data_IF_556199747440
#
_entry.id   IF_556199747440
#
_cell.length_a   1.000
_cell.length_b   1.000
_cell.length_c   1.000
_cell.angle_alpha   90.00
_cell.angle_beta   90.00
_cell.angle_gamma   90.00
#
_symmetry.space_group_name_H-M   'P 1'
#
loop_
_entity.id
_entity.type
_entity.pdbx_description
1 polymer ?
#
# COMPACT_ATOMS: atom_id res chain seq x y z
N UNK A 1 -5.81 9.36 13.20
CA UNK A 1 -6.95 8.20 13.39
C UNK A 1 -6.55 7.03 12.40
N UNK A 2 -5.82 6.05 13.02
CA UNK A 2 -5.74 4.23 12.93
C UNK A 2 -6.50 4.34 12.72
N UNK A 3 -7.58 3.45 11.22
CA UNK A 3 -8.74 3.09 11.78
C UNK A 3 -8.30 1.61 10.35
N UNK A 4 -7.46 1.04 10.45
CA UNK A 4 -7.23 -0.57 10.00
C UNK A 4 -7.80 -1.29 11.92
N UNK A 5 -8.80 -1.26 11.76
CA UNK A 5 -9.35 -2.61 13.03
C UNK A 5 -9.95 -3.46 13.03
N UNK A 6 -8.58 -4.65 13.58
CA UNK A 6 -8.61 -6.12 13.47
C UNK A 6 -9.93 -6.48 14.53
N UNK A 7 -10.62 -6.91 14.06
CA UNK A 7 -11.68 -7.76 14.49
C UNK A 7 -11.89 -9.27 14.37
N UNK A 8 -12.36 -9.35 15.32
CA UNK A 8 -13.02 -10.88 15.34
C UNK A 8 -14.90 -11.02 14.87
N UNK A 9 -15.18 -11.43 14.12
CA UNK A 9 -16.40 -11.06 13.52
C UNK A 9 -17.44 -12.11 14.43
N UNK A 10 -18.28 -11.94 14.24
CA UNK A 10 -19.20 -12.74 15.11
C UNK A 10 -19.08 -14.39 14.70
N UNK A 11 -18.65 -14.31 13.41
CA UNK A 11 -18.13 -16.29 13.18
C UNK A 11 -16.78 -17.27 13.56
N UNK A 12 -16.46 -16.31 14.26
CA UNK A 12 -15.10 -16.11 15.05
C UNK A 12 -13.60 -16.31 14.04
N UNK A 13 -14.24 -15.53 13.08
CA UNK A 13 -12.59 -15.73 11.78
C UNK A 13 -12.27 -14.16 12.01
N UNK A 14 -11.12 -14.37 11.47
CA UNK A 14 -10.60 -12.70 11.46
C UNK A 14 -11.01 -12.19 10.35
N UNK A 15 -11.04 -10.80 10.65
CA UNK A 15 -11.60 -10.16 9.38
C UNK A 15 -10.81 -8.49 9.69
N UNK A 16 -10.45 -8.10 8.69
CA UNK A 16 -10.15 -6.73 8.50
C UNK A 16 -10.84 -5.60 7.56
N UNK A 17 -11.20 -4.56 8.12
CA UNK A 17 -11.82 -3.78 7.27
C UNK A 17 -11.07 -2.11 7.23
N UNK A 18 -10.97 -1.88 6.20
CA UNK A 18 -10.38 -0.72 5.34
C UNK A 18 -11.83 0.44 5.16
N UNK A 19 -11.58 2.03 5.66
CA UNK A 19 -12.50 2.97 4.29
C UNK A 19 -11.66 3.11 3.28
N UNK A 20 -12.45 3.87 2.63
CA UNK A 20 -11.56 4.43 1.34
C UNK A 20 -12.83 5.59 1.08
N UNK A 21 -12.30 6.57 0.31
CA UNK A 21 -12.71 8.03 -0.58
C UNK A 21 -12.88 7.44 -1.88
N UNK A 22 -14.16 7.79 -2.13
CA UNK A 22 -14.66 7.17 -3.89
C UNK A 22 -13.77 7.64 -4.46
N UNK A 23 -13.31 9.13 -4.52
CA UNK A 23 -12.48 10.06 -5.28
C UNK A 23 -11.45 9.83 -5.49
N UNK A 24 -10.77 8.69 -4.24
CA UNK A 24 -9.60 7.78 -4.45
C UNK A 24 -9.20 7.03 -5.30
N UNK A 25 -10.47 6.10 -5.44
CA UNK A 25 -10.73 5.10 -6.36
C UNK A 25 -9.68 5.19 -7.86
N UNK A 26 -9.89 4.17 -9.00
CA UNK A 26 -9.56 4.13 -10.19
C UNK A 26 -10.06 4.83 -10.23
N UNK A 27 -10.00 5.68 -11.61
CA UNK A 27 -11.26 6.27 -12.60
C UNK A 27 -11.58 5.61 -13.89
N UNK A 28 -10.74 4.61 -14.26
CA UNK A 28 -10.14 4.42 -15.49
C UNK A 28 -11.50 2.82 -15.06
N UNK A 29 -11.69 2.81 -13.97
CA UNK A 29 -12.22 1.45 -13.13
C UNK A 29 -13.64 1.78 -12.48
N UNK A 30 -14.99 1.15 -13.26
CA UNK A 30 -16.11 1.22 -11.82
C UNK A 30 -15.91 0.23 -10.69
N UNK A 31 -15.21 -0.13 -9.85
CA UNK A 31 -15.04 -0.71 -8.69
C UNK A 31 -16.16 -1.56 -8.68
N UNK A 32 -17.47 -0.97 -8.12
CA UNK A 32 -18.81 -1.78 -7.88
C UNK A 32 -19.18 -2.17 -9.13
N UNK A 33 -18.85 -2.33 -10.39
CA UNK A 33 -18.94 -2.99 -11.16
C UNK A 33 -18.56 -4.19 -11.27
N UNK A 34 -17.25 -4.06 -11.03
CA UNK A 34 -16.07 -5.48 -11.52
C UNK A 34 -15.78 -6.02 -9.83
N UNK A 35 -16.50 -5.43 -9.10
CA UNK A 35 -15.90 -5.88 -7.86
C UNK A 35 -16.39 -7.76 -7.73
N UNK A 36 -17.34 -8.16 -7.71
CA UNK A 36 -17.43 -9.40 -7.84
C UNK A 36 -17.02 -10.52 -9.21
N UNK A 37 -16.44 -9.88 -10.15
CA UNK A 37 -16.02 -10.71 -11.00
C UNK A 37 -14.29 -10.90 -10.92
N UNK A 38 -13.56 -9.24 -10.42
CA UNK A 38 -12.34 -9.33 -10.71
C UNK A 38 -11.96 -9.26 -9.21
N UNK A 39 -12.37 -9.15 -7.97
CA UNK A 39 -11.98 -9.18 -6.78
C UNK A 39 -12.52 -10.55 -5.93
N UNK A 40 -13.79 -10.30 -5.50
CA UNK A 40 -14.37 -11.65 -4.86
C UNK A 40 -13.96 -12.88 -5.53
N UNK A 41 -13.56 -13.12 -6.49
CA UNK A 41 -13.33 -14.26 -7.47
C UNK A 41 -12.12 -15.19 -6.99
N UNK A 42 -11.49 -14.01 -6.65
CA UNK A 42 -9.90 -13.77 -6.31
C UNK A 42 -9.47 -14.35 -5.14
N UNK A 43 -10.07 -13.60 -4.50
CA UNK A 43 -10.24 -13.81 -2.76
C UNK A 43 -11.00 -15.52 -2.61
N UNK A 44 -11.82 -15.88 -3.44
CA UNK A 44 -12.34 -17.01 -2.81
C UNK A 44 -11.56 -18.03 -3.32
N UNK A 45 -10.66 -18.04 -4.28
CA UNK A 45 -9.75 -19.44 -5.47
C UNK A 45 -8.61 -18.95 -4.06
N UNK A 46 -8.36 -18.43 -2.83
CA UNK A 46 -7.21 -18.35 -1.90
C UNK A 46 -7.86 -18.29 -0.66
N UNK A 47 -9.22 -19.17 -0.56
CA UNK A 47 -10.11 -19.08 0.85
C UNK A 47 -10.36 -18.08 1.27
N UNK A 48 -10.44 -16.97 0.68
CA UNK A 48 -11.23 -15.51 1.93
C UNK A 48 -12.02 -15.44 1.22
N UNK A 49 -13.14 -14.47 2.23
CA UNK A 49 -14.09 -13.35 1.16
C UNK A 49 -13.78 -12.21 1.64
N UNK A 50 -14.28 -11.33 0.84
CA UNK A 50 -14.37 -9.56 0.67
C UNK A 50 -15.30 -9.12 0.29
N UNK A 51 -15.97 -8.01 0.96
CA UNK A 51 -17.06 -7.21 1.14
C UNK A 51 -16.63 -5.57 0.40
N UNK A 52 -17.56 -5.34 -0.23
CA UNK A 52 -17.33 -3.75 -1.10
C UNK A 52 -18.95 -3.23 -0.31
N UNK A 53 -18.83 -2.59 0.91
CA UNK A 53 -19.96 -1.61 1.49
C UNK A 53 -19.86 -0.73 0.49
N UNK A 54 -20.17 -0.24 -0.72
CA UNK A 54 -20.21 1.16 -1.04
C UNK A 54 -21.15 2.40 -0.24
N UNK A 55 -22.53 2.41 0.74
CA UNK A 55 -22.56 3.54 1.19
C UNK A 55 -21.86 3.85 2.25
N UNK A 56 -21.43 2.94 3.18
CA UNK A 56 -20.32 3.06 4.42
C UNK A 56 -19.19 3.41 3.99
N UNK A 57 -18.68 3.46 2.41
CA UNK A 57 -17.15 3.62 2.01
C UNK A 57 -15.97 2.22 2.46
N UNK A 58 -16.34 1.35 2.90
CA UNK A 58 -15.65 0.02 3.24
C UNK A 58 -15.46 -1.12 2.38
N UNK A 59 -14.30 -1.40 2.36
CA UNK A 59 -13.80 -2.64 2.01
C UNK A 59 -13.24 -3.46 3.45
N UNK A 60 -13.86 -4.64 3.25
CA UNK A 60 -13.67 -6.04 4.23
C UNK A 60 -13.11 -7.52 3.57
N UNK A 61 -12.08 -7.54 4.17
CA UNK A 61 -10.87 -9.12 4.02
C UNK A 61 -11.84 -10.03 5.42
N UNK A 62 -12.25 -10.80 4.81
CA UNK A 62 -12.40 -12.17 5.94
C UNK A 62 -11.57 -13.50 5.78
N UNK A 63 -11.33 -14.27 6.41
CA UNK A 63 -10.78 -15.53 6.74
C UNK A 63 -12.01 -16.49 6.50
N UNK A 64 -12.13 -17.38 5.77
CA UNK A 64 -13.02 -18.09 6.32
C UNK A 64 -12.36 -19.89 6.10
N UNK A 65 -13.75 -20.67 6.53
CA UNK A 65 -13.19 -22.38 6.56
C UNK A 65 -12.21 -22.08 5.54
N UNK A 66 -11.96 -22.16 4.50
CA UNK A 66 -11.59 -22.74 3.39
C UNK A 66 -9.60 -22.07 3.85
N UNK A 67 -9.64 -21.18 4.50
CA UNK A 67 -8.46 -20.27 4.59
C UNK A 67 -7.24 -21.06 5.32
N UNK A 68 -6.17 -21.80 4.75
CA UNK A 68 -5.70 -22.95 5.46
C UNK A 68 -4.17 -21.90 5.94
N UNK A 69 -3.64 -21.07 5.16
CA UNK A 69 -2.77 -19.91 6.29
C UNK A 69 -3.52 -18.85 6.19
N UNK A 70 -3.81 -18.68 7.57
CA UNK A 70 -4.16 -17.38 8.38
C UNK A 70 -3.20 -15.99 7.61
N UNK A 71 -2.28 -16.02 7.26
CA UNK A 71 -1.54 -15.10 7.17
C UNK A 71 -1.76 -14.02 5.93
N UNK A 72 -2.48 -14.84 5.03
CA UNK A 72 -3.19 -14.09 3.79
C UNK A 72 -4.56 -13.23 3.91
N UNK A 73 -4.86 -13.24 4.73
CA UNK A 73 -6.13 -12.28 5.07
C UNK A 73 -4.93 -10.33 5.08
N UNK A 74 -3.82 -10.86 5.79
CA UNK A 74 -2.73 -9.65 5.46
C UNK A 74 -2.71 -9.01 4.00
N UNK A 75 -2.38 -10.08 2.85
CA UNK A 75 -2.02 -9.84 2.16
C UNK A 75 -3.49 -9.30 1.39
N UNK A 76 -4.34 -10.15 1.76
CA UNK A 76 -6.11 -9.64 1.04
C UNK A 76 -6.09 -8.30 1.97
N UNK A 77 -5.89 -7.74 3.07
CA UNK A 77 -6.18 -6.11 3.43
C UNK A 77 -4.87 -5.26 2.56
N UNK A 78 -4.15 -5.36 2.37
CA UNK A 78 -3.22 -4.88 1.54
C UNK A 78 -3.13 -4.39 0.30
N UNK A 79 -4.20 -5.94 -0.50
CA UNK A 79 -4.75 -5.54 -1.79
C UNK A 79 -6.04 -4.88 -1.98
N UNK A 80 -6.56 -4.72 -1.13
CA UNK A 80 -7.88 -3.50 -0.78
C UNK A 80 -7.22 -2.49 -0.25
N UNK A 81 -6.51 -2.56 0.34
CA UNK A 81 -5.50 -0.95 0.56
C UNK A 81 -5.34 -0.50 -0.72
N UNK A 82 -4.29 -1.08 -1.89
CA UNK A 82 -3.91 -0.67 -2.98
C UNK A 82 -5.32 -0.41 -4.03
N UNK A 83 -6.23 -1.03 -3.79
CA UNK A 83 -7.43 -0.54 -4.84
C UNK A 83 -8.08 0.99 -3.85
N UNK A 84 -7.82 1.43 -2.42
CA UNK A 84 -8.46 2.18 -1.92
C UNK A 84 -7.94 3.77 -2.07
N UNK A 85 -6.43 3.27 -2.65
CA UNK A 85 -5.53 3.96 -3.03
C UNK A 85 -5.42 4.64 -4.62
N UNK A 86 -6.91 3.59 -5.28
CA UNK A 86 -6.94 4.20 -6.78
C UNK A 86 -6.26 3.48 -7.83
N UNK A 87 -5.80 2.07 -7.23
CA UNK A 87 -4.75 1.10 -8.12
C UNK A 87 -6.19 0.04 -8.93
N UNK A 88 -5.92 -0.31 -9.99
CA UNK A 88 -6.90 -1.31 -10.72
C UNK A 88 -7.08 -2.55 -9.94
N UNK A 89 -8.08 -3.21 -10.76
CA UNK A 89 -8.16 -4.81 -10.07
C UNK A 89 -6.95 -5.84 -10.66
N UNK A 90 -6.45 -5.11 -11.16
CA UNK A 90 -5.24 -6.09 -11.63
C UNK A 90 -4.33 -6.06 -10.79
N UNK A 91 -3.91 -5.37 -9.75
CA UNK A 91 -2.92 -5.67 -8.69
C UNK A 91 -3.66 -6.74 -7.86
N UNK A 92 -4.81 -7.16 -7.55
CA UNK A 92 -5.29 -7.42 -6.60
C UNK A 92 -4.74 -9.25 -6.30
N UNK A 93 -4.58 -10.37 -7.72
CA UNK A 93 -4.40 -11.36 -7.41
C UNK A 93 -3.17 -11.62 -7.76
N UNK A 94 -1.47 -10.39 -8.06
CA UNK A 94 0.15 -10.12 -7.77
C UNK A 94 -0.18 -10.67 -6.41
N UNK A 95 -0.61 -9.63 -5.46
CA UNK A 95 -0.51 -9.20 -4.09
C UNK A 95 -1.10 -10.36 -3.59
N UNK A 96 -2.19 -11.04 -3.68
CA UNK A 96 -3.30 -12.23 -2.88
C UNK A 96 -2.49 -13.15 -3.12
N UNK A 97 -1.67 -13.43 -4.47
CA UNK A 97 -0.99 -14.59 -4.33
C UNK A 97 0.39 -14.47 -3.69
N UNK A 98 1.16 -13.20 -3.69
CA UNK A 98 2.41 -13.05 -3.07
C UNK A 98 3.27 -12.85 -4.00
N UNK A 99 3.04 -12.86 -5.45
CA UNK A 99 3.91 -12.30 -6.51
C UNK A 99 4.89 -11.23 -6.15
N UNK A 100 3.31 -10.04 -6.11
CA UNK A 100 3.50 -8.89 -5.69
C UNK A 100 4.03 -8.54 -3.79
N UNK A 101 4.88 -8.14 -3.71
CA UNK A 101 4.68 -7.17 -2.19
C UNK A 101 4.28 -5.92 -2.39
N UNK A 102 3.43 -5.29 -1.48
CA UNK A 102 2.71 -3.98 -1.33
C UNK A 102 3.28 -3.27 -0.31
N UNK A 103 3.42 -2.57 -0.45
CA UNK A 103 2.84 -1.30 1.06
C UNK A 103 2.52 0.40 0.46
N UNK A 104 2.03 0.28 1.66
CA UNK A 104 1.09 1.43 1.75
C UNK A 104 1.76 2.65 2.79
N UNK A 105 2.64 3.71 2.68
CA UNK A 105 2.76 4.50 3.80
C UNK A 105 2.32 5.75 4.06
N UNK A 106 0.92 5.68 4.98
CA UNK A 106 0.12 6.78 5.24
C UNK A 106 1.12 8.34 5.38
N UNK A 107 1.36 9.49 4.56
CA UNK A 107 1.63 10.53 5.11
C UNK A 107 1.10 11.75 5.71
N UNK A 108 2.19 11.91 6.61
CA UNK A 108 1.35 13.02 7.77
C UNK A 108 2.38 14.14 7.86
N UNK A 109 1.65 15.48 8.13
CA UNK A 109 2.26 17.29 8.46
C UNK A 109 3.03 16.41 9.76
N UNK A 110 4.24 16.08 10.07
CA UNK A 110 5.00 16.38 11.43
C UNK A 110 4.33 16.94 12.50
N UNK A 111 5.05 17.07 13.47
CA UNK A 111 4.43 18.35 14.65
C UNK A 111 5.05 19.47 14.53
N UNK A 112 4.69 20.64 14.13
CA UNK A 112 5.21 21.83 14.23
C UNK A 112 6.20 21.64 12.94
N UNK A 113 5.67 21.22 12.17
CA UNK A 113 6.28 21.54 10.18
C UNK A 113 5.00 22.22 9.55
N UNK A 114 5.25 23.13 8.82
CA UNK A 114 4.18 23.92 7.80
C UNK A 114 4.14 23.05 6.72
N UNK A 115 2.88 23.17 6.15
CA UNK A 115 2.03 22.75 5.03
C UNK A 115 3.19 22.86 3.88
N UNK A 116 3.31 24.33 3.91
CA UNK A 116 4.92 24.59 2.67
C UNK A 116 6.00 24.03 2.98
N UNK A 117 6.91 23.78 3.95
CA UNK A 117 7.83 23.06 4.04
C UNK A 117 7.79 21.52 3.73
N UNK A 118 6.78 21.10 4.37
CA UNK A 118 5.92 19.50 3.91
C UNK A 118 5.91 19.47 2.39
N UNK A 119 5.47 20.53 1.77
CA UNK A 119 5.07 19.84 0.44
C UNK A 119 6.46 20.34 -0.30
N UNK A 120 7.60 21.01 0.41
CA UNK A 120 8.84 21.38 -0.20
C UNK A 120 9.82 20.14 -0.09
N UNK A 121 9.39 19.80 1.21
CA UNK A 121 10.31 18.36 1.16
C UNK A 121 9.77 17.13 0.76
N UNK A 122 8.65 16.86 0.40
CA UNK A 122 7.76 15.88 -0.21
C UNK A 122 8.16 15.76 -1.78
N UNK A 123 8.43 16.75 -2.47
CA UNK A 123 8.50 17.58 -3.43
C UNK A 123 10.20 16.64 -4.18
N UNK A 124 11.25 17.62 -2.86
CA UNK A 124 12.63 16.91 -2.69
C UNK A 124 12.44 15.80 -2.77
N UNK A 125 12.17 14.78 -2.02
CA UNK A 125 11.98 13.26 -1.89
C UNK A 125 11.94 12.62 -3.30
N UNK A 126 10.72 12.69 -3.61
CA UNK A 126 10.01 12.69 -5.24
C UNK A 126 11.29 12.92 -5.99
N UNK A 127 11.77 13.95 -6.38
CA UNK A 127 13.07 14.00 -6.93
C UNK A 127 14.24 13.37 -7.17
N UNK A 128 14.49 13.33 -6.03
CA UNK A 128 15.40 12.74 -5.01
C UNK A 128 15.42 11.16 -5.82
N UNK A 129 14.36 10.62 -5.47
CA UNK A 129 13.87 9.39 -5.37
C UNK A 129 14.00 8.45 -6.89
N UNK A 130 13.27 9.65 -7.53
CA UNK A 130 12.74 8.85 -9.16
C UNK A 130 14.23 9.82 -10.40
N UNK A 131 14.53 10.92 -9.97
CA UNK A 131 14.97 11.26 -11.29
C UNK A 131 17.05 11.29 -10.34
N UNK A 132 16.95 11.60 -9.46
CA UNK A 132 18.48 11.90 -9.04
C UNK A 132 19.26 10.58 -9.30
N UNK A 133 18.40 9.54 -8.37
CA UNK A 133 19.36 8.39 -8.02
C UNK A 133 18.55 7.20 -8.49
N UNK A 134 17.64 7.29 -9.46
CA UNK A 134 16.61 6.54 -10.22
C UNK A 134 16.42 4.95 -9.76
N UNK A 135 15.99 5.29 -8.04
CA UNK A 135 15.67 4.22 -7.02
C UNK A 135 14.33 3.15 -7.51
N UNK A 136 13.49 3.45 -8.16
CA UNK A 136 12.29 2.72 -8.28
C UNK A 136 12.86 2.18 -9.53
N UNK A 137 13.75 1.92 -10.51
CA UNK A 137 14.14 0.75 -11.31
C UNK A 137 15.46 -0.23 -10.63
N UNK A 138 16.42 0.44 -9.58
CA UNK A 138 17.39 -0.24 -8.93
C UNK A 138 16.73 -1.14 -7.93
N UNK A 139 15.55 -0.66 -7.65
CA UNK A 139 14.71 -1.19 -6.31
C UNK A 139 13.81 -2.74 -7.42
N UNK A 140 13.60 -2.23 -8.32
CA UNK A 140 12.41 -3.28 -9.26
C UNK A 140 11.13 -2.88 -8.33
N UNK A 141 10.08 -1.61 -8.77
CA UNK A 141 9.57 -1.40 -7.76
C UNK A 141 8.60 -0.07 -8.46
N UNK A 142 7.45 0.16 -8.85
CA UNK A 142 6.72 0.56 -8.97
C UNK A 142 5.78 1.32 -7.52
N UNK A 143 6.00 2.76 -8.07
CA UNK A 143 5.92 4.04 -6.83
C UNK A 143 4.73 4.98 -7.29
N UNK A 144 3.63 5.06 -6.32
CA UNK A 144 2.72 6.25 -6.70
C UNK A 144 2.61 6.66 -5.25
N UNK A 145 2.67 8.14 -5.83
CA UNK A 145 2.67 9.66 -4.71
C UNK A 145 1.39 9.75 -4.96
N UNK A 146 1.12 9.78 -3.82
CA UNK A 146 -0.76 10.64 -3.41
C UNK A 146 -0.48 11.77 -2.28
N UNK A 147 -1.30 12.57 -2.34
CA UNK A 147 -1.21 13.65 -1.05
C UNK A 147 -1.22 13.32 0.24
N UNK A 148 -1.91 12.09 0.31
CA UNK A 148 -1.12 12.09 2.28
C UNK A 148 -1.14 10.16 2.39
N UNK A 149 -0.36 9.59 0.96
CA UNK A 149 -0.18 8.43 1.29
C UNK A 149 1.60 8.24 -0.12
N UNK A 150 2.16 7.16 0.43
CA UNK A 150 3.15 6.85 -0.94
C UNK A 150 2.68 5.49 -0.99
N UNK A 151 2.66 4.75 -2.09
CA UNK A 151 2.34 3.20 -2.20
C UNK A 151 3.31 2.71 -3.14
N UNK A 152 3.98 1.86 -2.62
CA UNK A 152 4.90 0.89 -3.31
C UNK A 152 4.19 -0.31 -3.64
N UNK A 153 5.08 -0.86 -5.16
CA UNK A 153 4.83 -2.32 -5.69
C UNK A 153 6.11 -2.58 -5.80
N UNK A 154 6.41 -4.25 -5.33
CA UNK A 154 7.44 -4.82 -6.06
C UNK A 154 8.03 -6.32 -5.90
N UNK A 155 8.24 -7.03 -6.87
CA UNK A 155 8.49 -8.63 -7.13
C UNK A 155 9.26 -8.92 -5.80
N UNK A 156 10.20 -7.23 -6.03
CA UNK A 156 11.21 -7.96 -4.32
C UNK A 156 10.54 -7.18 -2.83
N UNK A 157 10.42 -8.42 -2.44
CA UNK A 157 10.30 -8.51 -0.48
C UNK A 157 10.84 -6.95 0.21
N UNK A 158 12.59 -6.95 -0.23
CA UNK A 158 13.57 -5.95 0.79
C UNK A 158 12.74 -5.13 0.15
N UNK A 159 12.28 -4.31 -1.23
CA UNK A 159 12.41 -2.84 -1.47
C UNK A 159 11.35 -2.54 -1.22
N UNK A 160 10.20 -2.80 -0.71
CA UNK A 160 8.96 -1.88 0.05
C UNK A 160 9.65 -1.86 1.58
N UNK A 161 10.34 -2.37 1.97
CA UNK A 161 11.06 -2.07 3.50
C UNK A 161 12.22 -1.10 3.09
N UNK A 162 13.15 -0.96 1.95
CA UNK A 162 13.80 0.21 2.24
C UNK A 162 13.07 1.18 1.38
N UNK A 163 11.95 1.49 0.01
CA UNK A 163 11.16 2.31 0.18
C UNK A 163 10.67 3.15 1.70
N UNK A 164 10.61 2.40 2.26
CA UNK A 164 9.57 2.81 3.69
C UNK A 164 10.32 3.12 4.96
N UNK A 165 11.34 3.22 4.68
CA UNK A 165 12.96 3.93 5.93
C UNK A 165 13.05 4.83 5.36
N UNK A 166 13.33 4.79 3.34
CA UNK A 166 13.63 6.44 2.78
C UNK A 166 12.28 7.13 3.12
N UNK A 167 11.61 6.82 2.99
CA UNK A 167 10.49 8.06 2.80
C UNK A 167 10.27 8.46 4.25
N UNK A 168 9.76 7.52 5.48
CA UNK A 168 10.09 8.29 6.85
C UNK A 168 11.70 8.80 7.32
N UNK A 169 12.68 8.35 7.05
CA UNK A 169 13.86 8.91 7.16
C UNK A 169 13.77 10.92 6.52
N UNK A 170 13.50 10.73 4.94
CA UNK A 170 13.16 12.37 4.33
C UNK A 170 12.49 12.73 5.22
N UNK A 171 11.13 12.57 5.89
CA UNK A 171 10.05 13.66 6.04
C UNK A 171 10.11 13.90 8.07
N UNK A 172 10.85 12.84 8.60
CA UNK A 172 11.45 13.25 10.12
C UNK A 172 12.66 14.21 10.50
N UNK A 173 13.23 14.26 9.33
CA UNK A 173 14.52 15.37 8.62
C UNK A 173 15.82 15.15 8.80
N UNK A 174 15.95 13.60 8.40
CA UNK A 174 16.88 12.91 8.20
C UNK A 174 17.20 13.02 6.78
N UNK A 175 18.30 13.36 6.17
CA UNK A 175 18.35 13.05 4.78
C UNK A 175 19.32 12.24 4.45
N UNK A 176 18.86 10.91 3.98
CA UNK A 176 19.22 9.52 3.49
C UNK A 176 19.82 9.83 2.42
N UNK A 177 19.75 10.85 1.69
CA UNK A 177 20.00 11.07 0.50
C UNK A 177 21.83 11.74 0.42
N UNK A 178 21.66 11.65 1.33
CA UNK A 178 23.88 12.41 1.74
C UNK A 178 24.52 11.42 1.12
N UNK A 179 24.69 12.15 -0.10
CA UNK A 179 25.62 11.66 -1.30
C UNK A 179 27.15 10.82 -0.93
N UNK A 180 27.67 11.32 0.21
CA UNK A 180 29.17 10.81 1.23
C UNK A 180 28.49 9.50 1.51
N UNK A 181 27.13 9.22 2.16
CA UNK A 181 26.82 8.29 2.83
C UNK A 181 25.90 7.49 2.29
N UNK A 182 25.00 7.90 0.86
CA UNK A 182 24.30 7.15 0.20
C UNK A 182 24.76 5.64 -0.14
N UNK A 183 25.77 5.29 -0.39
CA UNK A 183 26.23 4.08 -0.80
C UNK A 183 25.89 2.67 0.93
N UNK A 184 25.74 3.69 1.64
CA UNK A 184 25.27 2.83 2.80
C UNK A 184 23.83 2.62 3.03
N UNK A 185 23.13 2.75 2.12
CA UNK A 185 21.48 3.17 1.80
C UNK A 185 21.54 1.20 1.74
N UNK A 186 21.73 0.11 1.63
CA UNK A 186 21.44 -1.08 1.61
C UNK A 186 21.09 -1.38 0.28
N UNK A 187 22.17 -1.37 -0.64
CA UNK A 187 21.77 -1.63 -2.30
C UNK A 187 22.55 -2.65 -2.57
N UNK A 188 23.66 -3.21 -1.55
CA UNK A 188 24.41 -4.30 -2.18
C UNK A 188 23.84 -6.16 -2.02
N UNK A 189 22.67 -6.05 -1.59
CA UNK A 189 22.01 -7.46 -1.32
C UNK A 189 20.68 -7.76 -1.55
N UNK A 190 20.40 -6.72 -2.92
CA UNK A 190 18.71 -6.81 -3.08
C UNK A 190 19.16 -7.40 -4.81
#
# INVERSE_FOLDING_TARGET
MDENSQKLDNTGYESMTLLFKKQGLCKEENLNQVWKKEVETVFESHGLSCELNWDECKMTVSATERTQDRRIIYRGARALCVLACGLGTEWVEPIVSGSVHSDVMKITIPDGMTEDDFSSKYHDFIFKFEDKFGLPRKLSCFVLYQEAAVVVLSDKAGSTSIVRNLVTSCLLGDDPFDEDHFHELFLDDV
#
